data_IF_485924163456
#
_entry.id   IF_485924163456
#
_cell.length_a   1.000
_cell.length_b   1.000
_cell.length_c   1.000
_cell.angle_alpha   90.00
_cell.angle_beta   90.00
_cell.angle_gamma   90.00
#
_symmetry.space_group_name_H-M   'P 1'
#
loop_
_entity.id
_entity.type
_entity.pdbx_description
1 polymer ?
#
# COMPACT_ATOMS: atom_id res chain seq x y z
N UNK A 1 12.73 1.44 24.14
CA UNK A 1 11.92 2.22 23.55
C UNK A 1 11.48 0.54 23.28
N UNK A 2 10.74 -0.91 24.22
CA UNK A 2 10.59 -1.93 23.84
C UNK A 2 9.22 -2.13 22.99
N UNK A 3 9.02 -1.68 21.52
CA UNK A 3 8.18 -1.84 20.83
C UNK A 3 7.21 -3.23 21.08
N UNK A 4 5.77 -3.50 21.32
CA UNK A 4 4.81 -4.93 21.07
C UNK A 4 4.76 -4.78 20.14
N UNK A 5 4.96 -6.15 19.96
CA UNK A 5 4.58 -6.63 18.44
C UNK A 5 3.23 -5.96 17.83
N UNK A 6 2.44 -6.07 18.68
CA UNK A 6 0.68 -5.94 17.85
C UNK A 6 0.98 -3.79 17.84
N UNK A 7 1.77 -3.02 18.83
CA UNK A 7 1.94 -1.46 17.67
C UNK A 7 2.85 -1.52 16.83
N UNK A 8 4.06 -2.52 16.41
CA UNK A 8 4.74 -2.19 15.33
C UNK A 8 3.79 -3.23 14.22
N UNK A 9 2.72 -3.74 14.17
CA UNK A 9 1.89 -4.29 13.20
C UNK A 9 0.68 -3.30 12.84
N UNK A 10 0.33 -2.18 13.71
CA UNK A 10 -0.68 -1.45 13.74
C UNK A 10 0.75 -0.51 12.82
N UNK A 11 1.47 -0.22 13.14
CA UNK A 11 2.03 1.18 12.35
C UNK A 11 2.33 0.74 11.27
N UNK A 12 2.69 -0.98 10.75
CA UNK A 12 3.09 -1.17 9.59
C UNK A 12 1.68 -1.19 8.71
N UNK A 13 0.71 -1.43 9.25
CA UNK A 13 -0.81 -1.76 8.78
C UNK A 13 -0.85 -0.42 7.92
N UNK A 14 -0.93 0.40 9.20
CA UNK A 14 -0.90 1.86 8.40
C UNK A 14 -0.18 2.48 7.18
N UNK A 15 1.11 2.65 7.41
CA UNK A 15 1.75 2.64 6.30
C UNK A 15 1.62 1.99 5.17
N UNK A 16 1.04 0.56 4.95
CA UNK A 16 1.10 0.17 3.88
C UNK A 16 -0.84 0.60 3.03
N UNK A 17 -1.36 0.94 4.29
CA UNK A 17 -2.97 1.57 4.01
C UNK A 17 -2.34 3.26 3.35
N UNK A 18 -1.51 4.08 3.54
CA UNK A 18 -0.57 4.93 3.04
C UNK A 18 -0.23 4.74 1.63
N UNK A 19 0.49 4.04 1.24
CA UNK A 19 1.19 3.06 -0.13
C UNK A 19 -0.14 2.93 -0.66
N UNK A 20 -0.78 2.23 -0.60
CA UNK A 20 -1.75 1.79 -1.52
C UNK A 20 -2.39 2.62 -1.96
N UNK A 21 -2.67 4.05 -1.41
CA UNK A 21 -3.82 5.22 -1.11
C UNK A 21 -3.11 5.65 -2.90
N UNK A 22 -1.37 6.01 -2.02
CA UNK A 22 -0.55 6.60 -2.84
C UNK A 22 -0.94 5.62 -4.76
N UNK A 23 -0.60 4.42 -4.38
CA UNK A 23 -0.02 4.06 -5.92
C UNK A 23 -1.92 3.63 -6.26
N UNK A 24 -2.76 3.83 -5.85
CA UNK A 24 -3.99 4.42 -6.89
C UNK A 24 -3.80 5.67 -7.28
N UNK A 25 -3.76 6.75 -6.51
CA UNK A 25 -3.59 8.13 -7.06
C UNK A 25 -2.52 7.94 -8.28
N UNK A 26 -1.40 7.54 -7.93
CA UNK A 26 -0.31 7.58 -9.30
C UNK A 26 -0.75 7.17 -10.68
N UNK A 27 -2.02 5.70 -10.37
CA UNK A 27 -1.88 5.18 -11.24
C UNK A 27 -2.96 6.20 -12.00
N UNK A 28 -4.38 6.47 -10.91
CA UNK A 28 -5.44 7.25 -11.88
C UNK A 28 -4.56 8.82 -12.37
N UNK A 29 -3.52 9.19 -11.98
CA UNK A 29 -2.70 10.42 -12.36
C UNK A 29 -2.19 9.33 -13.78
N UNK A 30 -1.82 8.39 -13.65
CA UNK A 30 -1.08 7.69 -15.11
C UNK A 30 -2.30 7.70 -16.31
N UNK A 31 -3.30 7.44 -16.19
CA UNK A 31 -4.24 7.23 -16.75
C UNK A 31 -4.87 8.56 -17.53
N UNK A 32 -4.79 9.38 -16.30
CA UNK A 32 -5.05 11.38 -17.05
C UNK A 32 -3.91 11.69 -17.79
N UNK A 33 -2.72 10.86 -17.92
CA UNK A 33 -1.45 11.65 -18.62
C UNK A 33 -1.96 11.47 -20.54
N UNK A 34 -1.22 12.78 -20.82
CA UNK A 34 -1.72 12.91 -22.56
C UNK A 34 -0.85 12.16 -23.35
N UNK A 35 0.30 11.03 -22.84
CA UNK A 35 0.77 9.87 -23.38
C UNK A 35 1.07 8.72 -23.00
N UNK A 36 0.11 8.00 -23.78
CA UNK A 36 -0.20 6.94 -23.30
C UNK A 36 1.01 5.50 -23.55
N UNK A 37 1.78 6.08 -24.47
CA UNK A 37 2.71 5.35 -24.48
C UNK A 37 4.38 5.16 -23.89
N UNK A 38 3.89 6.20 -22.70
CA UNK A 38 5.55 6.33 -22.12
C UNK A 38 5.65 4.79 -21.21
N UNK A 39 6.29 4.06 -21.57
CA UNK A 39 6.30 2.45 -20.96
C UNK A 39 6.63 2.81 -19.31
N UNK A 40 5.90 2.09 -18.44
CA UNK A 40 5.31 2.30 -17.51
C UNK A 40 6.30 1.53 -16.11
N UNK A 41 7.45 2.31 -15.67
CA UNK A 41 8.25 1.55 -15.22
C UNK A 41 7.90 0.88 -13.82
N UNK A 42 6.97 0.59 -13.30
CA UNK A 42 6.13 0.57 -11.90
C UNK A 42 4.92 -0.16 -11.85
N UNK A 43 4.07 -0.78 -11.77
CA UNK A 43 3.00 -1.81 -12.24
C UNK A 43 2.17 -1.26 -10.92
N UNK A 44 1.74 0.27 -10.89
CA UNK A 44 1.11 0.76 -9.77
C UNK A 44 -0.04 0.13 -9.06
N UNK A 45 -0.97 -0.84 -10.10
CA UNK A 45 -2.15 -1.72 -10.04
C UNK A 45 -1.48 -2.88 -8.85
N UNK A 46 -0.36 -3.77 -9.05
CA UNK A 46 -0.07 -4.76 -8.28
C UNK A 46 0.83 -4.20 -6.84
N UNK A 47 1.54 -2.89 -6.80
CA UNK A 47 1.76 -2.21 -5.91
C UNK A 47 0.80 -1.56 -4.70
N UNK A 48 -0.87 -1.37 -5.27
CA UNK A 48 -1.62 -1.29 -4.37
C UNK A 48 -2.20 -2.48 -4.09
N UNK A 49 -2.15 -3.26 -4.63
CA UNK A 49 -3.12 -4.70 -4.34
C UNK A 49 -2.27 -5.32 -3.46
N UNK A 50 -0.62 -5.23 -3.43
CA UNK A 50 0.55 -5.91 -1.92
C UNK A 50 0.23 -5.20 -1.08
N UNK A 51 0.29 -3.65 -1.18
CA UNK A 51 0.35 -2.60 -0.02
C UNK A 51 -1.09 -3.38 1.04
N UNK A 52 -2.66 -3.33 0.03
CA UNK A 52 -3.90 -3.55 0.81
C UNK A 52 -3.53 -5.54 1.44
N UNK A 53 -2.93 -5.77 0.81
CA UNK A 53 -2.68 -7.80 1.02
C UNK A 53 -1.83 -7.15 2.75
N UNK A 54 -0.81 -6.66 2.77
CA UNK A 54 0.01 -6.59 3.64
C UNK A 54 -0.12 -5.90 5.00
N UNK A 55 -1.17 -4.95 4.15
CA UNK A 55 -2.27 -4.50 5.22
C UNK A 55 -3.02 -4.58 5.98
N UNK A 56 -3.34 -5.99 5.25
CA UNK A 56 -4.55 -6.89 5.65
C UNK A 56 -4.32 -8.00 6.59
N UNK A 57 -2.95 -8.36 6.43
CA UNK A 57 -1.98 -9.13 6.95
C UNK A 57 -1.62 -8.41 8.61
N UNK A 58 -1.18 -7.37 8.43
CA UNK A 58 -0.69 -6.72 9.66
C UNK A 58 -1.81 -6.63 10.83
N UNK A 59 -2.87 -5.94 10.24
CA UNK A 59 -4.27 -5.63 10.67
C UNK A 59 -4.59 -6.73 11.77
N UNK A 60 -4.81 -7.64 10.89
CA UNK A 60 -5.24 -9.20 11.11
C UNK A 60 -3.91 -9.59 13.12
N UNK A 61 -2.76 -9.51 12.57
CA UNK A 61 -2.08 -9.14 13.60
C UNK A 61 -2.27 -8.58 14.94
N UNK A 62 -2.31 -7.30 14.20
CA UNK A 62 -2.47 -6.30 15.35
C UNK A 62 -3.97 -6.60 15.95
N UNK A 63 -4.93 -6.82 15.55
CA UNK A 63 -6.17 -6.78 16.10
C UNK A 63 -6.60 -8.18 16.95
N UNK A 64 -5.75 -8.99 16.39
CA UNK A 64 -5.96 -11.06 16.63
C UNK A 64 -6.72 -11.12 16.38
N UNK A 65 -7.46 -10.93 15.03
CA UNK A 65 -8.47 -11.70 13.73
C UNK A 65 -8.07 -12.90 13.53
#
# INVERSE_FOLDING_TARGET
MEWSARTAAGLGAGALVVLAIVAGVLNARRRRRRDPDRVGFVDWPTVQFAALLGAFLLASVAFNL
#
